data_IF_045814042840
#
_entry.id   IF_045814042840
#
_cell.length_a   1.000
_cell.length_b   1.000
_cell.length_c   1.000
_cell.angle_alpha   90.00
_cell.angle_beta   90.00
_cell.angle_gamma   90.00
#
_symmetry.space_group_name_H-M   'P 1'
#
loop_
_entity.id
_entity.type
_entity.pdbx_description
1 polymer ?
#
# COMPACT_ATOMS: atom_id res chain seq x y z
N UNK A 1 -9.42 14.64 19.24
CA UNK A 1 -9.86 13.45 20.11
C UNK A 1 -9.08 12.45 20.90
N UNK A 2 -9.06 12.62 22.27
CA UNK A 2 -8.23 11.82 23.16
C UNK A 2 -9.57 10.37 22.62
N UNK A 3 -9.18 9.16 21.85
CA UNK A 3 -9.16 7.92 22.11
C UNK A 3 -8.75 7.21 23.47
N UNK A 4 -10.25 7.48 24.31
CA UNK A 4 -9.75 6.71 25.23
C UNK A 4 -9.97 4.89 25.10
N UNK A 5 -8.90 4.15 25.09
CA UNK A 5 -9.23 2.62 24.66
C UNK A 5 -10.61 1.93 25.96
N UNK A 6 -10.72 0.94 25.06
CA UNK A 6 -11.95 0.52 25.92
C UNK A 6 -11.48 -0.38 26.66
N UNK A 7 -10.72 -0.67 27.75
CA UNK A 7 -9.88 -1.37 28.68
C UNK A 7 -10.74 -2.94 29.04
N UNK A 8 -12.00 -2.25 29.32
CA UNK A 8 -13.27 -3.35 29.45
C UNK A 8 -13.14 -4.54 28.41
N UNK A 9 -13.19 -3.76 27.31
CA UNK A 9 -13.26 -4.60 26.24
C UNK A 9 -11.98 -5.71 26.04
N UNK A 10 -10.62 -5.04 26.22
CA UNK A 10 -9.15 -5.77 26.55
C UNK A 10 -9.45 -6.63 27.33
N UNK A 11 -10.02 -7.10 28.31
CA UNK A 11 -9.99 -7.64 29.36
C UNK A 11 -10.71 -9.17 28.83
N UNK A 12 -11.63 -9.32 27.50
CA UNK A 12 -11.87 -10.25 26.89
C UNK A 12 -10.88 -11.09 26.67
N UNK A 13 -9.77 -10.51 26.02
CA UNK A 13 -8.32 -11.08 25.68
C UNK A 13 -7.25 -12.11 26.71
N UNK A 14 -7.52 -11.18 27.79
CA UNK A 14 -6.80 -11.65 29.27
C UNK A 14 -7.46 -12.57 29.56
N UNK A 15 -7.62 -13.92 29.66
CA UNK A 15 -8.26 -15.04 30.50
C UNK A 15 -7.29 -15.12 32.17
N UNK A 16 -7.93 -14.84 33.04
CA UNK A 16 -7.38 -14.56 33.96
C UNK A 16 -7.05 -15.79 34.59
N UNK A 17 -7.05 -17.52 34.13
CA UNK A 17 -6.63 -18.74 34.64
C UNK A 17 -5.35 -18.52 34.00
N UNK A 18 -5.04 -17.85 33.09
CA UNK A 18 -3.05 -17.86 32.90
C UNK A 18 -2.44 -17.22 33.62
N UNK A 19 -2.97 -16.20 34.28
CA UNK A 19 -2.44 -15.05 35.03
C UNK A 19 -1.87 -15.58 36.16
N UNK A 20 -0.44 -15.05 37.05
CA UNK A 20 0.06 -14.98 37.76
C UNK A 20 -0.83 -13.95 39.11
N UNK A 21 -0.31 -14.68 39.87
CA UNK A 21 -1.00 -13.47 41.14
C UNK A 21 -0.81 -11.90 40.90
N UNK A 22 0.27 -11.73 40.58
CA UNK A 22 1.20 -10.31 40.42
C UNK A 22 0.13 -9.48 39.34
N UNK A 23 0.43 -10.42 38.17
CA UNK A 23 -0.32 -9.89 37.03
C UNK A 23 -1.46 -9.72 37.33
N UNK A 24 -2.41 -10.72 38.02
CA UNK A 24 -3.97 -10.33 38.10
C UNK A 24 -4.00 -8.94 39.57
N UNK A 25 -3.28 -8.99 40.00
CA UNK A 25 -3.14 -7.55 41.16
C UNK A 25 -2.40 -6.25 40.03
N UNK A 26 -2.22 -6.17 39.45
CA UNK A 26 -1.36 -5.53 38.12
C UNK A 26 -3.15 -5.36 37.30
N UNK A 27 -3.43 -5.95 37.05
CA UNK A 27 -4.93 -5.79 36.07
C UNK A 27 -5.74 -4.83 37.03
N UNK A 28 -5.89 -5.30 38.33
CA UNK A 28 -6.77 -4.76 38.96
C UNK A 28 -6.21 -2.67 39.98
N UNK A 29 -4.86 -2.75 39.65
CA UNK A 29 -4.32 -1.52 39.92
C UNK A 29 -4.49 -0.64 38.61
N UNK A 30 -4.20 -1.32 37.36
CA UNK A 30 -4.51 -0.52 36.02
C UNK A 30 -6.16 -0.16 35.98
N UNK A 31 -6.68 -0.91 36.06
CA UNK A 31 -8.08 -0.71 36.06
C UNK A 31 -8.63 0.59 37.65
N UNK A 32 -7.96 0.50 38.45
CA UNK A 32 -8.34 1.90 39.42
C UNK A 32 -7.87 2.70 38.82
N UNK A 33 -6.60 3.24 38.19
CA UNK A 33 -6.00 4.07 37.78
C UNK A 33 -6.15 4.89 37.03
N UNK A 34 -7.01 4.09 36.09
CA UNK A 34 -7.91 4.21 35.10
C UNK A 34 -9.62 5.03 35.13
N UNK A 35 -9.89 4.45 36.31
CA UNK A 35 -10.94 5.34 37.19
C UNK A 35 -12.10 3.93 36.16
N UNK A 36 -11.93 2.86 36.71
CA UNK A 36 -12.97 2.09 36.63
C UNK A 36 -13.08 1.56 37.80
N UNK A 37 -14.11 0.58 37.86
CA UNK A 37 -14.41 0.16 39.26
C UNK A 37 -14.00 -1.24 39.90
N UNK A 38 -14.05 -1.83 41.16
CA UNK A 38 -13.93 -2.84 41.70
C UNK A 38 -14.67 -3.88 41.55
N UNK A 39 -15.86 -3.64 40.85
CA UNK A 39 -16.65 -4.83 40.14
C UNK A 39 -16.48 -5.40 38.86
N UNK A 40 -15.77 -4.41 38.25
CA UNK A 40 -15.26 -4.94 36.76
C UNK A 40 -14.17 -5.75 36.87
N UNK A 41 -13.09 -5.25 37.95
CA UNK A 41 -12.16 -6.42 37.85
C UNK A 41 -12.94 -7.81 38.65
N UNK A 42 -13.67 -8.06 39.64
CA UNK A 42 -14.81 -8.99 39.93
C UNK A 42 -14.82 -9.65 38.92
N UNK A 43 -15.78 -9.38 38.24
CA UNK A 43 -16.77 -10.03 37.06
C UNK A 43 -15.55 -10.22 36.12
N UNK A 44 -14.29 -9.83 36.14
CA UNK A 44 -13.56 -10.42 34.96
C UNK A 44 -13.01 -11.49 35.87
N UNK A 45 -12.50 -11.56 37.02
CA UNK A 45 -11.63 -12.10 37.58
C UNK A 45 -12.47 -13.69 38.10
N UNK A 46 -14.25 -13.79 37.98
CA UNK A 46 -15.29 -14.64 38.47
C UNK A 46 -15.25 -15.73 37.22
N UNK A 47 -14.27 -15.36 35.87
CA UNK A 47 -14.10 -16.68 34.87
C UNK A 47 -13.07 -17.50 35.23
N UNK A 48 -12.42 -17.35 36.32
CA UNK A 48 -11.30 -18.46 36.57
C UNK A 48 -11.91 -18.77 37.76
N UNK A 49 -12.89 -19.72 37.93
CA UNK A 49 -14.18 -20.37 39.22
C UNK A 49 -12.81 -21.25 40.08
N UNK A 50 -11.62 -21.63 39.09
CA UNK A 50 -10.86 -22.72 40.19
C UNK A 50 -10.48 -21.77 41.34
N UNK A 51 -10.04 -20.13 41.02
CA UNK A 51 -8.78 -20.01 42.35
C UNK A 51 -10.06 -18.38 42.51
N UNK A 52 -11.22 -18.19 41.99
CA UNK A 52 -11.59 -17.23 42.57
C UNK A 52 -12.21 -16.90 43.69
N UNK A 53 -12.66 -16.27 44.62
CA UNK A 53 -12.95 -16.03 46.37
C UNK A 53 -13.57 -14.75 46.06
N UNK A 54 -15.18 -14.79 45.97
CA UNK A 54 -16.30 -14.02 46.21
C UNK A 54 -15.68 -12.69 47.53
N UNK A 55 -15.87 -10.97 46.99
CA UNK A 55 -15.43 -10.43 47.52
C UNK A 55 -13.67 -10.16 48.01
N UNK A 56 -12.87 -10.84 47.53
CA UNK A 56 -11.86 -10.51 47.69
C UNK A 56 -11.35 -9.27 46.76
N UNK A 57 -11.72 -9.33 45.44
CA UNK A 57 -11.06 -8.22 44.42
C UNK A 57 -11.90 -6.81 45.25
N UNK A 58 -12.85 -6.51 45.96
CA UNK A 58 -13.23 -5.19 46.92
C UNK A 58 -12.06 -4.99 48.17
N UNK A 59 -11.71 -6.13 48.74
CA UNK A 59 -11.06 -5.87 50.00
C UNK A 59 -9.63 -5.71 49.45
N UNK A 60 -9.08 -6.02 48.20
CA UNK A 60 -7.66 -5.78 47.47
C UNK A 60 -7.80 -4.32 47.12
N UNK A 61 -9.02 -4.07 46.51
CA UNK A 61 -9.08 -2.40 45.65
C UNK A 61 -8.42 -1.53 46.83
N UNK A 62 -9.51 -1.36 47.75
CA UNK A 62 -8.86 -0.36 48.73
C UNK A 62 -8.10 -0.39 49.27
N UNK A 63 -6.43 -1.34 48.93
CA UNK A 63 -4.97 -1.14 50.10
C UNK A 63 -4.69 -1.30 48.88
N UNK A 64 -4.79 -1.22 46.98
CA UNK A 64 -4.46 0.16 45.94
C UNK A 64 -4.04 1.88 46.39
N UNK A 65 -3.12 1.65 46.87
CA UNK A 65 -2.78 3.39 46.96
C UNK A 65 -1.77 4.03 46.49
N UNK A 66 -2.03 5.17 46.17
CA UNK A 66 -1.07 5.85 44.54
C UNK A 66 0.00 6.54 45.25
N UNK A 67 0.65 6.18 45.72
CA UNK A 67 2.05 6.18 46.29
C UNK A 67 2.95 5.79 46.25
N UNK A 68 4.23 5.34 45.90
CA UNK A 68 4.85 4.39 46.12
C UNK A 68 5.89 3.29 45.58
N UNK A 69 5.14 2.98 44.64
CA UNK A 69 5.91 1.89 43.45
C UNK A 69 5.66 2.70 41.86
N UNK A 70 6.16 1.21 41.13
CA UNK A 70 5.69 1.67 39.83
C UNK A 70 4.62 1.61 39.54
N UNK A 71 4.43 2.88 38.98
CA UNK A 71 2.23 3.19 38.09
C UNK A 71 2.05 2.48 36.92
N UNK A 72 1.46 1.64 37.84
CA UNK A 72 0.65 0.31 36.83
C UNK A 72 -0.18 1.51 36.37
N UNK A 73 -0.32 1.51 34.89
CA UNK A 73 -1.24 2.32 33.99
C UNK A 73 -2.48 1.12 33.05
N UNK A 74 -3.48 2.00 32.50
CA UNK A 74 -3.98 0.84 31.31
C UNK A 74 -2.89 -0.06 30.18
N UNK A 75 -2.12 0.79 29.91
CA UNK A 75 -1.15 0.36 29.24
C UNK A 75 -0.64 -0.95 29.34
N UNK A 76 -0.36 -1.33 30.81
CA UNK A 76 -0.44 -2.45 31.36
C UNK A 76 -1.47 -4.04 30.75
N UNK A 77 -2.59 -3.47 30.88
CA UNK A 77 -3.71 -4.44 30.36
C UNK A 77 -3.62 -4.24 28.58
N UNK A 78 -3.75 -3.19 28.03
CA UNK A 78 -3.15 -3.29 26.76
C UNK A 78 -1.94 -4.32 26.23
N UNK A 79 -0.84 -4.12 26.81
CA UNK A 79 0.56 -5.00 26.39
C UNK A 79 0.10 -6.63 26.97
N UNK A 80 -0.54 -6.74 27.91
CA UNK A 80 -1.11 -8.33 28.22
C UNK A 80 -2.52 -8.55 27.73
N UNK A 81 -2.85 -7.96 26.67
CA UNK A 81 -4.19 -8.23 25.96
C UNK A 81 -3.44 -8.48 24.49
N UNK A 82 -1.93 -7.57 24.08
CA UNK A 82 -1.43 -8.35 22.74
C UNK A 82 -0.95 -9.73 22.90
N UNK A 83 -0.43 -9.33 24.08
CA UNK A 83 0.55 -11.00 24.31
C UNK A 83 -0.63 -12.34 24.35
N UNK A 84 -1.93 -11.94 24.52
CA UNK A 84 -2.92 -12.95 24.36
C UNK A 84 -3.60 -12.95 22.95
N UNK A 85 -2.98 -12.30 22.09
CA UNK A 85 -3.79 -12.40 20.58
C UNK A 85 -4.19 -11.04 20.41
N UNK A 86 -4.75 -10.21 21.13
CA UNK A 86 -4.87 -8.76 20.60
C UNK A 86 -4.42 -7.63 19.69
N UNK A 87 -4.72 -7.46 18.77
CA UNK A 87 -3.85 -6.64 17.80
C UNK A 87 -5.17 -5.58 17.89
N UNK A 88 -4.37 -4.08 17.93
CA UNK A 88 -4.91 -2.69 17.51
C UNK A 88 -5.29 -2.86 17.04
N UNK A 89 -6.49 -1.56 16.28
CA UNK A 89 -6.65 -1.20 15.13
C UNK A 89 -6.11 -0.29 14.10
N UNK A 90 -5.12 0.23 14.95
CA UNK A 90 -4.34 1.26 14.51
C UNK A 90 -2.25 0.38 15.02
N UNK A 91 -1.67 0.87 14.26
CA UNK A 91 -0.04 0.82 14.67
C UNK A 91 0.51 1.58 15.23
N UNK A 92 1.09 0.80 15.92
CA UNK A 92 1.82 1.66 17.34
C UNK A 92 3.07 2.46 17.21
N UNK A 93 3.51 2.13 15.52
CA UNK A 93 4.57 3.23 15.17
C UNK A 93 6.07 2.34 16.08
N UNK A 94 7.30 2.53 15.45
CA UNK A 94 8.25 1.92 15.60
C UNK A 94 9.58 3.01 15.90
N UNK A 95 10.68 2.81 16.57
CA UNK A 95 11.84 3.55 16.39
C UNK A 95 12.63 3.45 15.10
N UNK A 96 13.02 4.87 14.85
CA UNK A 96 13.64 4.95 13.22
C UNK A 96 14.80 5.06 13.51
N UNK A 97 15.50 4.34 12.77
CA UNK A 97 16.86 4.15 12.66
C UNK A 97 17.94 5.25 11.65
N UNK A 98 18.93 6.07 11.44
CA UNK A 98 19.08 7.15 10.65
C UNK A 98 18.94 6.86 9.10
N UNK A 99 18.86 5.42 8.65
CA UNK A 99 18.32 5.65 6.81
C UNK A 99 17.28 5.33 7.00
N UNK A 100 16.14 5.46 8.01
CA UNK A 100 14.84 4.84 7.72
C UNK A 100 13.93 6.41 7.51
N UNK A 101 13.51 5.61 6.45
CA UNK A 101 12.21 6.84 5.77
C UNK A 101 11.26 7.66 6.77
N UNK A 102 11.01 8.29 6.81
CA UNK A 102 9.89 9.43 7.62
C UNK A 102 9.01 9.14 6.84
N UNK A 103 8.17 8.19 6.85
CA UNK A 103 6.62 8.36 6.34
C UNK A 103 5.56 8.37 7.48
N UNK A 104 4.96 9.83 7.51
CA UNK A 104 3.69 9.84 8.91
C UNK A 104 3.02 9.37 7.96
N UNK A 105 2.83 7.91 8.68
CA UNK A 105 1.16 7.39 9.01
C UNK A 105 0.89 6.09 7.68
N UNK A 106 0.10 5.51 7.63
CA UNK A 106 -0.42 4.73 6.61
C UNK A 106 -1.44 5.62 6.02
N UNK A 107 -1.50 6.00 4.84
CA UNK A 107 -1.87 4.75 3.73
C UNK A 107 -2.38 5.52 2.56
N UNK A 108 -1.60 4.96 1.47
CA UNK A 108 -2.18 5.08 0.36
C UNK A 108 -3.23 4.59 -0.19
N UNK A 109 -4.25 5.30 0.85
CA UNK A 109 -5.51 4.84 0.37
C UNK A 109 -6.31 5.80 -0.26
N UNK A 110 -6.67 5.54 -1.43
CA UNK A 110 -7.37 6.87 -2.71
C UNK A 110 -8.39 7.00 -2.78
N UNK A 111 -8.93 5.46 -2.38
CA UNK A 111 -10.61 4.76 -2.91
C UNK A 111 -11.65 4.87 -1.34
N UNK A 112 -12.10 6.01 -1.06
CA UNK A 112 -13.17 5.16 0.05
C UNK A 112 -13.98 4.28 -0.53
N UNK A 113 -13.80 2.74 0.00
CA UNK A 113 -14.81 1.87 0.05
C UNK A 113 -15.79 1.65 0.33
N UNK A 114 -16.43 3.10 1.03
CA UNK A 114 -17.84 2.62 1.03
C UNK A 114 -18.67 3.45 0.00
N UNK A 115 -17.91 4.05 -1.33
CA UNK A 115 -18.43 4.64 -1.90
C UNK A 115 -18.13 4.94 -3.72
N UNK A 116 -17.54 3.33 -3.50
CA UNK A 116 -17.08 3.17 -5.14
C UNK A 116 -18.72 2.49 -6.22
N UNK A 117 -18.85 3.34 -7.17
CA UNK A 117 -19.50 3.10 -7.71
C UNK A 117 -19.40 2.21 -9.20
N UNK A 118 -19.69 0.68 -9.23
CA UNK A 118 -19.32 0.17 -10.43
C UNK A 118 -18.75 0.51 -11.74
N UNK A 119 -18.10 0.56 -12.32
CA UNK A 119 -17.75 0.54 -13.71
C UNK A 119 -18.08 -0.64 -14.71
N UNK A 120 -18.98 -0.38 -15.21
CA UNK A 120 -19.87 -1.38 -16.36
C UNK A 120 -18.91 -1.76 -17.31
N UNK A 121 -18.23 -2.65 -17.36
CA UNK A 121 -17.35 -3.04 -18.56
C UNK A 121 -18.54 -4.26 -19.42
N UNK A 122 -17.91 -3.65 -20.96
CA UNK A 122 -19.10 -3.89 -22.00
C UNK A 122 -18.47 -4.71 -22.76
N UNK A 123 -19.16 -5.80 -23.44
CA UNK A 123 -18.47 -6.53 -24.16
C UNK A 123 -18.64 -5.52 -26.18
N UNK A 124 -17.48 -6.12 -26.49
CA UNK A 124 -17.26 -5.16 -28.02
C UNK A 124 -17.87 -5.49 -28.82
N UNK A 125 -19.17 -4.28 -29.33
CA UNK A 125 -20.47 -4.74 -30.22
C UNK A 125 -19.93 -5.39 -31.46
N UNK A 126 -18.64 -4.95 -32.07
CA UNK A 126 -18.04 -6.23 -33.06
C UNK A 126 -16.73 -6.69 -32.92
N UNK A 127 -16.74 -7.91 -32.26
CA UNK A 127 -15.56 -8.81 -32.33
C UNK A 127 -14.89 -9.51 -33.04
N UNK A 128 -13.35 -8.76 -32.91
CA UNK A 128 -12.40 -8.81 -34.41
C UNK A 128 -11.23 -9.63 -33.33
N UNK A 129 -11.31 -10.94 -33.37
CA UNK A 129 -10.47 -11.56 -32.73
C UNK A 129 -8.71 -11.36 -33.04
N UNK A 130 -8.42 -10.98 -33.99
CA UNK A 130 -7.41 -10.82 -34.75
C UNK A 130 -6.74 -9.10 -34.16
N UNK A 131 -7.58 -8.60 -34.41
CA UNK A 131 -7.44 -7.27 -34.30
C UNK A 131 -6.97 -6.74 -33.01
N UNK A 132 -7.86 -7.69 -31.83
CA UNK A 132 -7.67 -7.30 -30.39
C UNK A 132 -6.30 -8.60 -29.90
N UNK A 133 -6.28 -9.40 -30.33
CA UNK A 133 -4.63 -9.81 -30.02
C UNK A 133 -3.47 -9.23 -30.73
N UNK A 134 -3.31 -8.92 -31.92
CA UNK A 134 -2.72 -7.71 -33.05
C UNK A 134 -1.95 -6.74 -31.83
N UNK A 135 -3.23 -6.03 -31.17
CA UNK A 135 -3.20 -5.01 -30.78
C UNK A 135 -2.42 -5.03 -29.21
N UNK A 136 -3.10 -6.40 -28.70
CA UNK A 136 -2.26 -6.30 -27.70
C UNK A 136 -0.66 -6.99 -27.41
N UNK A 137 -0.54 -7.92 -28.63
CA UNK A 137 0.87 -8.04 -28.64
C UNK A 137 2.02 -6.56 -29.02
N UNK A 138 1.34 -5.89 -30.02
CA UNK A 138 1.77 -4.36 -30.37
C UNK A 138 1.95 -3.24 -29.41
N UNK A 139 1.52 -4.04 -27.87
CA UNK A 139 1.14 -2.78 -26.85
C UNK A 139 2.03 -3.46 -25.68
N UNK A 140 2.06 -4.39 -25.97
CA UNK A 140 3.36 -5.33 -25.03
C UNK A 140 4.88 -5.71 -25.32
N UNK A 141 4.66 -5.54 -26.91
CA UNK A 141 5.54 -6.21 -27.08
C UNK A 141 6.89 -5.68 -28.18
N UNK A 142 7.64 -5.93 -28.38
CA UNK A 142 8.83 -5.40 -29.61
C UNK A 142 8.81 -6.53 -30.15
N UNK A 143 8.91 -5.95 -31.94
CA UNK A 143 8.91 -7.28 -32.78
C UNK A 143 9.74 -7.85 -32.47
N UNK A 144 10.87 -7.90 -32.31
CA UNK A 144 11.92 -9.19 -31.85
C UNK A 144 11.63 -10.10 -31.25
N UNK A 145 10.95 -9.92 -29.75
CA UNK A 145 10.53 -10.61 -28.21
C UNK A 145 9.92 -11.60 -28.45
N UNK A 146 10.57 -12.45 -27.84
CA UNK A 146 9.46 -13.74 -28.08
C UNK A 146 8.19 -14.06 -26.77
N UNK A 147 7.36 -14.40 -27.71
CA UNK A 147 5.95 -14.48 -26.58
C UNK A 147 5.91 -15.87 -26.20
N UNK A 148 5.29 -15.97 -24.70
CA UNK A 148 5.08 -17.15 -24.70
C UNK A 148 3.74 -17.15 -24.44
N UNK A 149 3.34 -17.98 -25.35
CA UNK A 149 1.24 -18.49 -25.16
C UNK A 149 1.25 -20.18 -24.90
N UNK A 150 -0.11 -20.54 -24.44
CA UNK A 150 -0.71 -21.76 -24.00
C UNK A 150 -2.28 -21.54 -24.67
N UNK A 151 -1.78 -22.74 -25.23
CA UNK A 151 -3.55 -22.99 -26.40
C UNK A 151 -3.62 -24.83 -25.72
N UNK A 152 -3.33 -25.44 -25.16
CA UNK A 152 -3.46 -26.43 -24.65
C UNK A 152 -3.89 -26.97 -22.84
N UNK A 153 -4.24 -27.08 -22.73
CA UNK A 153 -4.41 -27.61 -21.15
C UNK A 153 -4.40 -29.32 -21.00
N UNK A 154 -4.11 -29.59 -20.05
CA UNK A 154 -4.28 -31.23 -19.13
C UNK A 154 -4.73 -31.20 -18.11
N UNK A 155 -5.85 -32.54 -17.73
CA UNK A 155 -6.54 -32.56 -16.49
C UNK A 155 -6.02 -32.91 -15.87
N UNK A 156 -6.05 -32.29 -14.50
CA UNK A 156 -5.40 -32.71 -13.17
C UNK A 156 -5.92 -32.49 -12.02
N UNK A 157 -6.44 -33.99 -11.66
CA UNK A 157 -7.41 -33.93 -10.75
C UNK A 157 -9.08 -33.54 -10.48
N UNK A 158 -9.35 -33.27 -11.94
CA UNK A 158 -10.55 -33.15 -12.47
C UNK A 158 -10.54 -30.84 -12.79
N UNK A 159 -9.23 -30.88 -12.92
CA UNK A 159 -8.97 -29.40 -12.97
C UNK A 159 -8.38 -29.51 -14.09
N UNK A 160 -8.80 -28.95 -15.61
CA UNK A 160 -7.83 -28.35 -16.85
C UNK A 160 -6.99 -27.11 -16.14
N UNK A 161 -5.63 -27.74 -16.45
CA UNK A 161 -4.33 -26.63 -15.95
C UNK A 161 -3.70 -26.57 -17.71
N UNK A 162 -3.24 -25.61 -18.05
CA UNK A 162 -2.15 -24.81 -18.60
C UNK A 162 -1.47 -26.38 -19.02
N UNK A 163 -0.46 -26.30 -20.08
CA UNK A 163 0.78 -26.88 -20.02
C UNK A 163 1.96 -25.45 -20.48
N UNK A 164 2.94 -26.53 -20.73
CA UNK A 164 4.36 -25.61 -20.98
C UNK A 164 4.01 -24.32 -22.12
N UNK A 165 3.02 -24.61 -22.89
CA UNK A 165 2.85 -23.74 -24.16
C UNK A 165 4.44 -23.56 -24.73
N UNK A 166 3.93 -22.67 -25.91
CA UNK A 166 5.00 -22.54 -26.80
C UNK A 166 5.55 -20.88 -26.39
N UNK A 167 6.68 -21.08 -26.89
CA UNK A 167 7.57 -19.66 -26.64
C UNK A 167 9.03 -19.82 -27.52
N UNK A 168 8.60 -19.80 -29.15
CA UNK A 168 9.35 -20.26 -30.12
C UNK A 168 9.68 -19.30 -31.02
N UNK A 169 8.50 -18.20 -30.97
CA UNK A 169 8.20 -17.11 -31.77
C UNK A 169 8.34 -15.65 -31.31
N UNK A 170 8.68 -14.82 -32.38
CA UNK A 170 8.76 -13.36 -32.12
C UNK A 170 7.25 -12.98 -32.01
N UNK A 171 6.83 -11.95 -31.37
CA UNK A 171 5.55 -10.84 -31.41
C UNK A 171 5.41 -10.19 -33.05
N UNK A 172 6.98 -9.79 -33.47
CA UNK A 172 7.05 -9.70 -35.47
C UNK A 172 6.54 -10.70 -35.98
N UNK A 173 6.66 -11.64 -35.90
CA UNK A 173 6.38 -13.16 -36.44
C UNK A 173 4.95 -13.42 -36.22
N UNK A 174 4.73 -13.62 -35.07
CA UNK A 174 2.87 -13.66 -34.93
C UNK A 174 1.72 -12.28 -35.07
N UNK A 175 1.93 -11.31 -34.77
CA UNK A 175 1.15 -10.01 -36.11
C UNK A 175 1.35 -10.32 -37.60
N UNK A 176 2.47 -11.17 -38.07
CA UNK A 176 2.43 -11.18 -39.21
C UNK A 176 1.48 -11.87 -39.85
N UNK A 177 1.55 -13.51 -39.02
CA UNK A 177 0.44 -14.33 -39.19
C UNK A 177 -0.66 -14.61 -38.88
N UNK A 178 -1.00 -13.30 -37.85
CA UNK A 178 -2.56 -12.82 -38.24
C UNK A 178 -2.88 -12.04 -38.72
N UNK A 179 -2.21 -10.81 -39.44
CA UNK A 179 -2.31 -9.90 -40.60
C UNK A 179 -2.95 -11.02 -42.00
N UNK A 180 -2.78 -12.44 -41.74
CA UNK A 180 -2.44 -13.25 -42.85
C UNK A 180 -3.18 -14.78 -42.87
N UNK A 181 -3.84 -14.76 -41.43
CA UNK A 181 -4.72 -15.34 -40.95
C UNK A 181 -6.42 -16.04 -41.47
N UNK A 182 -6.98 -14.56 -42.04
CA UNK A 182 -8.13 -14.34 -42.83
C UNK A 182 -8.96 -14.45 -41.64
N UNK A 183 -9.20 -14.19 -40.19
CA UNK A 183 -9.42 -14.42 -39.15
C UNK A 183 -9.56 -15.95 -38.50
N UNK A 184 -8.49 -16.87 -38.59
CA UNK A 184 -8.36 -18.14 -38.24
C UNK A 184 -7.20 -17.92 -37.09
N UNK A 185 -7.64 -17.40 -35.89
CA UNK A 185 -6.41 -17.62 -35.17
C UNK A 185 -5.78 -19.11 -34.26
N UNK A 186 -6.32 -20.08 -34.51
CA UNK A 186 -6.27 -21.28 -34.44
C UNK A 186 -5.49 -21.81 -35.15
N UNK A 187 -4.71 -21.60 -36.29
CA UNK A 187 -3.71 -21.67 -37.93
C UNK A 187 -2.36 -20.92 -37.18
N UNK A 188 -2.87 -19.98 -36.58
CA UNK A 188 -1.36 -19.21 -36.28
C UNK A 188 -1.09 -19.87 -34.31
N UNK A 189 -1.75 -19.86 -33.60
CA UNK A 189 -1.52 -19.70 -31.87
C UNK A 189 -1.92 -21.58 -31.86
N UNK A 190 -2.36 -22.23 -32.92
CA UNK A 190 -2.88 -23.89 -33.15
C UNK A 190 -4.44 -23.84 -31.84
N UNK A 191 -4.87 -24.75 -31.90
CA UNK A 191 -6.21 -24.94 -31.39
C UNK A 191 -6.55 -24.74 -30.00
N UNK A 192 -7.58 -24.47 -29.47
CA UNK A 192 -7.14 -24.28 -27.71
C UNK A 192 -8.56 -25.19 -27.30
N UNK A 193 -9.17 -25.40 -26.21
CA UNK A 193 -9.90 -26.27 -25.66
C UNK A 193 -10.87 -24.98 -25.48
N UNK A 194 -12.16 -24.57 -26.06
CA UNK A 194 -13.29 -23.39 -25.90
C UNK A 194 -13.67 -23.33 -24.53
N UNK A 195 -13.73 -24.86 -23.76
CA UNK A 195 -14.23 -24.64 -21.87
C UNK A 195 -13.22 -23.55 -21.30
N UNK A 196 -11.84 -23.79 -21.27
CA UNK A 196 -10.84 -23.14 -20.45
C UNK A 196 -10.45 -21.90 -20.96
N UNK A 197 -10.31 -22.08 -22.49
CA UNK A 197 -9.31 -20.94 -23.34
C UNK A 197 -7.93 -21.16 -23.57
N UNK A 198 -7.73 -19.66 -24.12
CA UNK A 198 -6.07 -19.75 -23.70
C UNK A 198 -5.05 -18.70 -22.99
N UNK A 199 -3.96 -18.96 -22.91
CA UNK A 199 -3.17 -17.91 -22.07
C UNK A 199 -2.16 -17.22 -23.24
N UNK A 200 -1.40 -16.24 -22.08
CA UNK A 200 -0.75 -15.57 -22.49
C UNK A 200 0.66 -15.14 -21.17
N UNK A 201 1.87 -15.23 -21.77
CA UNK A 201 2.87 -14.74 -20.82
C UNK A 201 3.24 -12.75 -20.94
N UNK A 202 2.95 -11.97 -20.52
CA UNK A 202 3.12 -10.66 -20.54
C UNK A 202 4.47 -10.07 -20.42
N UNK A 203 5.23 -10.92 -20.35
CA UNK A 203 6.49 -10.84 -20.52
C UNK A 203 7.82 -11.19 -21.49
N UNK A 204 8.14 -11.22 -21.96
CA UNK A 204 9.29 -11.38 -23.27
C UNK A 204 9.90 -12.50 -22.84
N UNK A 205 10.37 -13.47 -23.09
CA UNK A 205 11.10 -14.66 -22.90
C UNK A 205 12.19 -15.01 -23.76
N UNK A 206 13.52 -15.84 -23.22
CA UNK A 206 14.65 -15.93 -24.02
C UNK A 206 14.42 -17.27 -25.02
N UNK A 207 13.29 -17.43 -24.78
CA UNK A 207 13.40 -18.49 -26.27
C UNK A 207 13.91 -20.22 -25.51
N UNK A 208 14.52 -20.25 -24.09
CA UNK A 208 14.91 -21.55 -23.89
C UNK A 208 14.15 -21.94 -22.83
N UNK A 209 12.61 -21.44 -22.63
CA UNK A 209 12.26 -21.74 -21.10
C UNK A 209 10.62 -21.18 -20.77
N UNK A 210 10.11 -20.75 -19.74
CA UNK A 210 9.14 -20.55 -19.75
C UNK A 210 9.05 -20.30 -18.08
N UNK A 211 10.09 -20.18 -17.11
CA UNK A 211 10.25 -19.69 -16.04
C UNK A 211 10.51 -18.37 -15.53
N UNK A 212 10.46 -18.24 -14.95
CA UNK A 212 10.68 -16.51 -13.99
C UNK A 212 12.53 -16.07 -14.37
N UNK A 213 13.08 -17.12 -14.78
CA UNK A 213 15.20 -16.75 -14.95
C UNK A 213 14.96 -16.84 -16.81
N UNK A 214 13.62 -17.24 -17.61
CA UNK A 214 13.90 -17.17 -18.99
C UNK A 214 13.01 -15.78 -19.23
N UNK A 215 12.91 -15.08 -18.55
CA UNK A 215 12.26 -13.64 -19.12
C UNK A 215 13.52 -12.45 -19.10
N UNK A 216 13.22 -12.50 -20.32
CA UNK A 216 14.82 -11.03 -20.27
C UNK A 216 14.13 -9.36 -20.24
N UNK A 217 13.30 -9.14 -20.21
CA UNK A 217 12.80 -7.72 -19.78
C UNK A 217 11.53 -7.80 -18.86
N UNK A 218 11.64 -7.21 -17.73
CA UNK A 218 10.77 -6.88 -16.23
C UNK A 218 9.61 -5.52 -16.54
N UNK A 219 9.05 -5.60 -17.72
CA UNK A 219 8.12 -3.94 -17.78
C UNK A 219 7.18 -4.16 -17.29
N UNK A 220 6.18 -5.84 -16.96
CA UNK A 220 5.07 -5.53 -16.65
C UNK A 220 4.69 -6.79 -15.38
N UNK A 221 3.53 -6.27 -14.36
CA UNK A 221 3.32 -6.98 -14.00
C UNK A 221 1.65 -7.62 -13.66
N UNK A 222 1.32 -8.69 -13.71
CA UNK A 222 -0.43 -9.15 -13.31
C UNK A 222 -0.90 -8.46 -12.26
N UNK A 223 -2.06 -8.01 -12.33
CA UNK A 223 -2.66 -7.40 -11.10
C UNK A 223 -4.51 -8.01 -11.61
N UNK A 224 -4.85 -8.77 -10.75
CA UNK A 224 -6.17 -9.23 -10.82
C UNK A 224 -6.66 -9.67 -9.60
N UNK A 225 -8.12 -9.89 -9.87
CA UNK A 225 -9.20 -10.33 -8.68
C UNK A 225 -10.24 -11.25 -9.42
N UNK A 226 -10.57 -12.21 -8.91
CA UNK A 226 -11.86 -12.92 -8.90
C UNK A 226 -12.43 -12.97 -7.64
N UNK A 227 -12.56 -12.61 -6.77
CA UNK A 227 -13.16 -12.38 -5.71
C UNK A 227 -14.50 -11.43 -5.06
N UNK A 228 -14.34 -10.25 -7.02
CA UNK A 228 -14.78 -9.00 -6.61
C UNK A 228 -15.59 -8.88 -7.97
N UNK A 229 -16.89 -8.24 -7.63
CA UNK A 229 -17.64 -8.31 -9.22
C UNK A 229 -16.66 -7.31 -9.89
N UNK A 230 -17.12 -7.60 -11.31
CA UNK A 230 -16.06 -6.76 -12.82
C UNK A 230 -16.09 -5.53 -12.12
N UNK A 231 -17.45 -4.87 -12.07
CA UNK A 231 -17.08 -3.22 -12.53
C UNK A 231 -16.90 -2.87 -11.23
N UNK A 232 -16.82 -3.66 -9.93
CA UNK A 232 -16.06 -2.86 -8.62
C UNK A 232 -14.07 -3.07 -9.68
N UNK A 233 -13.79 -4.24 -9.59
CA UNK A 233 -12.43 -4.01 -9.77
C UNK A 233 -12.22 -2.99 -11.12
N UNK A 234 -12.92 -2.82 -12.10
CA UNK A 234 -12.87 -1.90 -13.19
C UNK A 234 -12.73 -0.49 -12.37
N UNK A 235 -13.91 0.03 -11.86
CA UNK A 235 -13.68 1.08 -11.11
C UNK A 235 -12.64 1.42 -10.50
N UNK A 236 -12.16 0.32 -9.61
CA UNK A 236 -10.84 0.81 -8.61
C UNK A 236 -9.34 0.98 -9.61
N UNK A 237 -9.27 -0.41 -10.47
CA UNK A 237 -8.00 -0.11 -11.67
C UNK A 237 -7.77 1.29 -11.67
N UNK A 238 -9.12 2.19 -12.18
CA UNK A 238 -9.04 3.30 -13.05
C UNK A 238 -8.89 4.38 -12.01
N UNK A 239 -9.89 4.52 -10.55
CA UNK A 239 -9.42 5.41 -9.80
C UNK A 239 -7.80 5.77 -9.19
N UNK A 240 -7.61 4.52 -9.12
CA UNK A 240 -5.95 4.36 -8.79
C UNK A 240 -4.89 4.43 -9.80
N UNK A 241 -5.48 5.14 -11.08
CA UNK A 241 -4.86 5.51 -12.04
C UNK A 241 -3.85 4.79 -12.35
N UNK A 242 -3.55 3.21 -12.43
CA UNK A 242 -2.60 2.25 -12.57
C UNK A 242 -2.19 2.60 -14.26
N UNK A 243 -0.94 2.73 -14.48
CA UNK A 243 -0.12 2.75 -15.41
C UNK A 243 -1.05 1.45 -16.34
N UNK A 244 -2.14 0.95 -16.98
CA UNK A 244 -1.97 -0.31 -17.11
C UNK A 244 -2.05 -0.28 -18.98
N UNK A 245 -1.00 -1.42 -19.05
CA UNK A 245 -0.72 -1.25 -20.45
C UNK A 245 -1.65 -2.14 -21.44
N UNK A 246 -2.42 -2.99 -21.08
CA UNK A 246 -3.76 -3.97 -21.08
C UNK A 246 -4.86 -3.90 -20.24
N UNK A 247 -6.00 -4.50 -20.56
CA UNK A 247 -6.75 -4.62 -19.51
C UNK A 247 -7.58 -5.97 -20.49
N UNK A 248 -7.51 -6.93 -20.18
CA UNK A 248 -8.01 -8.03 -20.53
C UNK A 248 -9.55 -8.74 -19.65
N UNK A 249 -10.61 -9.00 -20.05
CA UNK A 249 -11.46 -9.72 -19.87
C UNK A 249 -11.42 -11.24 -19.38
N UNK A 250 -11.11 -11.74 -18.66
CA UNK A 250 -11.16 -13.20 -18.56
C UNK A 250 -11.86 -14.17 -19.27
N UNK A 251 -12.88 -13.67 -19.66
CA UNK A 251 -14.38 -14.89 -19.70
C UNK A 251 -15.54 -15.26 -18.54
N UNK A 252 -14.88 -14.31 -17.24
CA UNK A 252 -15.62 -15.52 -16.58
C UNK A 252 -15.83 -14.12 -15.19
N UNK A 253 -14.97 -13.88 -14.54
CA UNK A 253 -15.31 -12.91 -13.07
C UNK A 253 -13.94 -12.34 -12.34
N UNK A 254 -13.16 -12.03 -14.15
CA UNK A 254 -12.03 -11.20 -13.40
C UNK A 254 -11.49 -10.54 -14.62
N UNK A 255 -10.50 -9.65 -14.45
CA UNK A 255 -10.26 -8.55 -14.86
C UNK A 255 -8.72 -8.67 -14.95
N UNK A 256 -7.68 -8.86 -15.76
CA UNK A 256 -6.52 -9.51 -15.86
C UNK A 256 -6.01 -7.43 -16.35
N UNK A 257 -5.18 -6.99 -15.36
CA UNK A 257 -4.46 -5.73 -15.80
C UNK A 257 -3.18 -6.07 -15.71
N UNK A 258 -2.41 -5.79 -16.93
CA UNK A 258 -1.18 -5.52 -17.00
C UNK A 258 -0.41 -4.74 -17.38
N UNK A 259 0.00 -4.04 -15.83
CA UNK A 259 0.49 -3.16 -14.82
C UNK A 259 1.86 -2.62 -15.57
N UNK A 260 2.57 -1.62 -15.87
CA UNK A 260 3.68 -1.23 -16.45
C UNK A 260 4.41 -0.96 -14.75
N UNK A 261 5.76 -1.71 -14.84
CA UNK A 261 6.19 -1.65 -13.90
C UNK A 261 7.56 -1.19 -13.78
N UNK A 262 8.09 -1.55 -15.25
CA UNK A 262 9.36 -1.10 -15.80
C UNK A 262 11.16 -1.51 -14.75
N UNK A 263 11.18 -2.34 -14.69
CA UNK A 263 11.80 -2.70 -13.32
C UNK A 263 13.16 -3.11 -14.12
N UNK A 264 14.23 -2.63 -14.19
CA UNK A 264 15.45 -3.00 -14.32
C UNK A 264 16.81 -4.70 -14.50
N UNK A 265 15.71 -4.78 -13.21
CA UNK A 265 15.95 -6.03 -12.76
C UNK A 265 15.24 -6.70 -11.87
N UNK A 266 15.40 -8.51 -11.65
CA UNK A 266 14.49 -9.00 -10.73
C UNK A 266 14.01 -8.65 -9.22
N UNK A 267 15.14 -8.13 -8.74
CA UNK A 267 15.16 -7.50 -7.47
C UNK A 267 14.19 -6.02 -7.45
N UNK A 268 14.46 -5.20 -7.97
CA UNK A 268 13.56 -4.36 -8.61
C UNK A 268 11.97 -4.28 -8.42
N UNK A 269 12.12 -5.10 -9.88
CA UNK A 269 10.60 -6.14 -10.07
C UNK A 269 10.12 -7.06 -8.58
N UNK A 270 10.64 -7.16 -8.12
CA UNK A 270 9.94 -7.75 -6.74
C UNK A 270 9.84 -6.66 -6.18
N UNK A 271 10.44 -5.40 -5.89
CA UNK A 271 10.02 -4.48 -4.60
C UNK A 271 9.21 -3.43 -5.16
N UNK A 272 8.84 -3.16 -6.24
CA UNK A 272 7.71 -2.50 -7.45
C UNK A 272 6.41 -3.50 -7.39
N UNK A 273 6.52 -4.60 -7.80
CA UNK A 273 5.43 -5.38 -7.55
C UNK A 273 5.04 -5.74 -6.02
N UNK A 274 5.96 -5.40 -5.06
CA UNK A 274 5.11 -5.38 -3.94
C UNK A 274 4.65 -4.32 -3.48
N UNK A 275 5.33 -3.20 -3.78
CA UNK A 275 4.31 -1.75 -3.60
C UNK A 275 2.94 -1.99 -4.38
N UNK A 276 3.47 -2.21 -5.68
CA UNK A 276 1.63 -2.30 -6.24
C UNK A 276 0.72 -2.67 -5.65
N UNK A 277 1.52 -4.12 -5.19
CA UNK A 277 0.29 -4.81 -4.60
C UNK A 277 -0.06 -4.22 -3.24
N UNK A 278 0.49 -3.53 -2.50
CA UNK A 278 0.19 -2.88 -1.22
C UNK A 278 -0.96 -2.06 -1.48
N UNK A 279 -0.80 -1.12 -2.26
CA UNK A 279 -1.60 0.07 -2.52
C UNK A 279 -2.52 -0.51 -3.00
N UNK A 280 -2.55 -1.06 -4.40
CA UNK A 280 -4.22 -1.94 -4.62
C UNK A 280 -4.83 -2.62 -3.21
N UNK A 281 -4.37 -3.81 -2.09
CA UNK A 281 -4.84 -3.81 -1.62
C UNK A 281 -5.44 -2.70 -0.27
N UNK A 282 -4.64 -1.93 -0.38
CA UNK A 282 -4.92 -1.19 0.66
C UNK A 282 -6.29 -0.44 0.00
N UNK A 283 -6.18 -0.44 -1.03
CA UNK A 283 -7.67 0.18 -1.59
C UNK A 283 -8.84 -0.17 -2.14
N UNK A 284 -8.70 -1.54 -1.49
CA UNK A 284 -9.61 -3.02 -1.36
C UNK A 284 -10.10 -4.07 -3.05
N UNK A 285 -8.67 -3.80 -3.20
CA UNK A 285 -8.78 -4.55 -4.55
C UNK A 285 -8.16 -6.05 -3.75
N UNK A 286 -8.75 -7.44 -4.15
CA UNK A 286 -8.13 -8.39 -3.30
C UNK A 286 -7.55 -9.13 -4.21
N UNK A 287 -6.21 -8.79 -4.33
CA UNK A 287 -5.24 -9.83 -5.20
C UNK A 287 -4.90 -11.03 -4.58
N UNK A 288 -4.61 -12.01 -5.51
CA UNK A 288 -4.42 -13.01 -5.53
C UNK A 288 -2.38 -12.90 -5.58
N UNK A 289 -1.97 -12.99 -4.07
CA UNK A 289 -0.38 -12.87 -4.13
C UNK A 289 -0.05 -14.07 -4.86
N UNK A 290 0.15 -15.22 -5.57
CA UNK A 290 0.93 -16.15 -5.80
C UNK A 290 0.39 -15.89 -7.34
N UNK A 291 -0.17 -14.63 -7.67
CA UNK A 291 0.63 -13.68 -9.29
C UNK A 291 1.84 -13.29 -9.66
N UNK A 292 2.50 -12.59 -8.34
CA UNK A 292 3.45 -11.54 -8.11
C UNK A 292 4.86 -12.02 -8.69
N UNK A 293 4.89 -13.49 -10.00
CA UNK A 293 5.99 -13.87 -10.52
C UNK A 293 5.90 -13.18 -11.95
N UNK A 294 7.33 -12.96 -12.86
CA UNK A 294 7.22 -12.37 -13.96
C UNK A 294 6.99 -12.96 -15.10
N UNK A 295 6.94 -14.33 -15.03
CA UNK A 295 6.30 -15.19 -15.54
C UNK A 295 5.19 -15.85 -15.99
N UNK A 296 4.43 -14.68 -15.06
CA UNK A 296 2.97 -15.62 -14.75
C UNK A 296 2.29 -15.32 -16.45
N UNK A 297 1.15 -16.38 -16.18
CA UNK A 297 0.01 -16.40 -17.00
C UNK A 297 -1.21 -15.32 -16.96
N UNK A 298 -1.42 -14.45 -18.22
CA UNK A 298 -2.72 -13.81 -18.01
C UNK A 298 -3.51 -14.20 -19.43
N UNK A 299 -4.80 -14.17 -19.37
CA UNK A 299 -5.34 -14.50 -20.29
C UNK A 299 -5.35 -13.93 -22.00
N UNK A 300 -5.49 -14.67 -22.39
CA UNK A 300 -5.12 -14.68 -23.73
C UNK A 300 -6.51 -13.74 -24.33
N UNK A 301 -6.71 -12.39 -24.81
CA UNK A 301 -7.38 -11.88 -26.14
C UNK A 301 -7.88 -12.52 -27.15
N UNK A 302 -9.23 -12.19 -27.42
CA UNK A 302 -9.59 -13.16 -29.09
C UNK A 302 -9.87 -14.71 -29.10
N UNK A 303 -10.02 -15.07 -27.96
CA UNK A 303 -10.33 -16.35 -28.12
C UNK A 303 -12.03 -16.73 -27.19
N UNK A 304 -12.59 -17.68 -27.38
CA UNK A 304 -13.77 -18.31 -26.62
C UNK A 304 -13.07 -19.14 -25.04
N UNK A 305 -13.92 -18.34 -24.05
CA UNK A 305 -13.86 -19.41 -22.93
C UNK A 305 -15.25 -19.60 -22.18
N UNK A 306 -15.66 -21.31 -22.50
CA UNK A 306 -17.12 -21.78 -21.33
C UNK A 306 -18.48 -20.44 -22.39
N UNK A 307 -18.02 -20.29 -24.03
CA UNK A 307 -19.26 -19.81 -24.04
C UNK A 307 -18.72 -18.03 -24.33
N UNK A 308 -18.06 -17.38 -23.40
CA UNK A 308 -17.72 -16.14 -23.08
C UNK A 308 -16.35 -15.78 -23.38
N UNK A 309 -16.34 -14.45 -24.42
CA UNK A 309 -15.26 -13.91 -24.47
C UNK A 309 -14.83 -13.78 -23.70
N UNK A 310 -13.13 -13.93 -23.80
CA UNK A 310 -11.84 -13.43 -23.70
C UNK A 310 -11.33 -11.95 -24.82
N UNK A 311 -11.76 -10.90 -24.26
CA UNK A 311 -11.44 -10.03 -24.50
C UNK A 311 -10.54 -8.84 -24.41
N UNK A 312 -10.16 -7.77 -25.24
CA UNK A 312 -9.23 -6.64 -24.65
C UNK A 312 -10.42 -5.61 -24.36
N UNK A 313 -10.10 -4.97 -22.85
CA UNK A 313 -10.90 -4.38 -22.87
C UNK A 313 -10.66 -2.99 -22.97
N UNK A 314 -9.34 -2.66 -22.75
CA UNK A 314 -8.64 -1.32 -23.12
C UNK A 314 -7.62 -1.23 -22.68
N UNK A 315 -6.78 -0.05 -23.55
CA UNK A 315 -5.00 -0.05 -23.58
C UNK A 315 -4.69 0.93 -23.06
N UNK A 316 -3.38 1.10 -22.85
CA UNK A 316 -2.70 2.16 -21.77
C UNK A 316 -3.79 3.51 -21.64
N UNK A 317 -4.05 3.36 -20.09
CA UNK A 317 -5.01 3.58 -19.57
C UNK A 317 -4.51 3.92 -17.96
N UNK A 318 -4.73 5.14 -17.37
CA UNK A 318 -3.86 5.79 -16.04
C UNK A 318 -2.72 5.80 -16.47
N UNK A 319 -2.05 6.60 -15.26
CA UNK A 319 -0.36 7.17 -15.83
C UNK A 319 0.42 6.53 -16.74
N UNK A 320 0.83 7.39 -17.41
CA UNK A 320 1.42 6.82 -18.59
C UNK A 320 3.20 6.36 -18.71
N UNK A 321 3.35 6.15 -16.96
CA UNK A 321 4.66 5.04 -16.37
C UNK A 321 4.64 5.16 -15.05
N UNK A 322 5.23 3.93 -14.29
CA UNK A 322 6.13 3.84 -13.28
C UNK A 322 6.53 4.66 -12.55
N UNK A 323 7.09 5.68 -12.86
CA UNK A 323 7.64 6.59 -12.17
C UNK A 323 6.61 7.90 -11.66
N UNK A 324 5.59 8.24 -12.89
CA UNK A 324 4.84 8.95 -12.89
C UNK A 324 3.14 8.80 -11.83
N UNK A 325 2.77 7.26 -12.13
CA UNK A 325 2.28 6.63 -11.07
C UNK A 325 2.40 6.71 -10.00
N UNK A 326 4.20 6.23 -9.01
CA UNK A 326 4.47 6.34 -8.33
C UNK A 326 4.81 7.62 -7.61
N UNK A 327 4.68 8.46 -8.29
CA UNK A 327 5.21 10.00 -7.85
C UNK A 327 3.86 10.53 -7.09
N UNK A 328 2.55 9.68 -8.11
CA UNK A 328 1.45 10.33 -7.78
C UNK A 328 0.93 9.91 -6.54
N UNK A 329 0.98 8.25 -6.42
CA UNK A 329 0.38 7.59 -4.99
C UNK A 329 1.26 8.40 -4.12
N UNK A 330 2.40 8.62 -3.69
CA UNK A 330 3.23 9.31 -2.85
C UNK A 330 2.68 11.17 -3.11
N UNK A 331 2.38 11.76 -3.83
CA UNK A 331 1.69 13.13 -4.49
C UNK A 331 0.58 13.25 -3.18
N UNK A 332 -0.41 12.14 -3.34
CA UNK A 332 -1.76 12.30 -2.89
C UNK A 332 -1.53 11.88 -1.39
N UNK A 333 -0.91 11.12 -1.14
CA UNK A 333 -0.28 11.15 0.66
C UNK A 333 0.40 11.78 1.40
N UNK A 334 1.13 12.72 0.84
CA UNK A 334 2.14 13.63 0.90
C UNK A 334 0.68 14.72 1.66
N UNK A 335 0.89 15.25 2.76
CA UNK A 335 0.18 16.66 3.13
C UNK A 335 0.00 17.50 2.88
N UNK A 336 0.70 18.10 1.76
CA UNK A 336 1.33 19.15 1.43
C UNK A 336 -0.15 19.84 0.70
N UNK A 337 -0.53 21.10 1.25
CA UNK A 337 -1.48 21.86 0.45
C UNK A 337 -1.40 22.05 -1.06
N UNK A 338 -2.92 22.37 -1.62
CA UNK A 338 -3.21 22.59 -3.33
C UNK A 338 -1.72 23.56 -3.51
N UNK A 339 -1.16 23.19 -4.80
CA UNK A 339 -0.23 24.21 -5.53
C UNK A 339 -1.13 25.47 -5.47
N UNK A 340 -1.23 26.70 -5.29
CA UNK A 340 -1.38 27.96 -5.02
C UNK A 340 -0.78 28.79 -6.35
N UNK A 341 -1.67 29.70 -7.01
CA UNK A 341 -0.98 30.34 -8.16
C UNK A 341 -0.47 31.52 -8.01
N UNK A 342 0.96 31.96 -8.02
CA UNK A 342 1.43 33.29 -7.66
C UNK A 342 0.78 33.91 -8.60
N UNK A 343 0.06 34.22 -9.15
CA UNK A 343 -0.87 35.32 -10.24
C UNK A 343 -1.95 35.92 -8.82
N UNK A 344 -2.14 34.96 -8.46
CA UNK A 344 -2.87 35.48 -7.60
C UNK A 344 -2.81 36.42 -6.28
N UNK A 345 -1.36 36.48 -6.03
CA UNK A 345 -0.80 37.41 -4.94
C UNK A 345 0.42 38.19 -5.01
N UNK A 346 0.31 38.20 -6.96
CA UNK A 346 1.93 38.74 -7.45
C UNK A 346 2.09 40.28 -7.14
N UNK A 347 1.06 40.69 -7.00
CA UNK A 347 0.93 42.37 -7.31
C UNK A 347 0.29 42.56 -5.65
N UNK A 348 0.33 41.59 -4.79
CA UNK A 348 -0.37 41.86 -3.13
C UNK A 348 0.86 40.69 -2.41
N UNK A 349 2.00 40.75 -2.52
CA UNK A 349 2.67 39.43 -1.65
C UNK A 349 2.78 39.96 0.01
N UNK A 350 2.61 38.70 0.63
CA UNK A 350 2.17 38.57 1.75
C UNK A 350 3.40 39.32 2.46
N UNK A 351 3.89 40.44 3.51
CA UNK A 351 4.50 40.87 4.21
C UNK A 351 5.78 39.64 4.97
N UNK A 352 7.04 40.08 4.59
CA UNK A 352 8.00 39.21 5.27
C UNK A 352 7.60 39.05 6.74
N UNK A 353 7.17 37.60 7.05
CA UNK A 353 7.92 37.81 9.13
C UNK A 353 8.77 38.49 9.55
N UNK A 354 8.18 38.90 10.66
CA UNK A 354 9.49 39.62 11.37
C UNK A 354 10.61 38.95 11.72
N UNK A 355 11.67 39.66 11.46
CA UNK A 355 13.61 39.56 11.93
C UNK A 355 13.51 39.32 13.17
N UNK A 356 14.25 37.81 13.88
CA UNK A 356 14.33 37.21 14.88
C UNK A 356 15.57 37.64 15.42
N UNK A 357 16.45 37.22 13.82
CA UNK A 357 17.62 38.08 13.77
C UNK A 357 18.07 38.61 12.38
N UNK A 358 17.99 39.88 11.71
CA UNK A 358 18.08 40.96 11.17
C UNK A 358 19.12 39.98 10.09
N UNK A 359 18.14 40.08 8.71
CA UNK A 359 19.08 39.36 7.59
C UNK A 359 19.83 37.80 7.79
N UNK A 360 19.12 37.27 8.44
CA UNK A 360 19.88 35.68 9.00
C UNK A 360 18.28 35.07 9.17
N UNK A 361 17.38 35.32 9.91
CA UNK A 361 16.63 34.50 10.71
C UNK A 361 15.41 35.38 10.65
N UNK A 362 13.51 34.62 10.39
CA UNK A 362 12.62 35.37 10.46
C UNK A 362 11.35 34.18 11.47
N UNK A 363 11.01 34.87 12.05
CA UNK A 363 10.17 33.99 13.34
C UNK A 363 9.46 32.76 12.38
N UNK A 364 9.17 31.66 12.86
CA UNK A 364 8.69 30.77 12.29
C UNK A 364 9.58 29.90 10.90
N UNK A 365 10.76 30.81 10.81
CA UNK A 365 11.45 29.90 9.47
C UNK A 365 12.23 28.82 10.22
N UNK A 366 13.16 28.26 9.29
CA UNK A 366 14.22 27.02 9.76
C UNK A 366 15.33 27.87 9.45
N UNK A 367 16.55 27.45 9.75
CA UNK A 367 18.04 27.85 9.58
C UNK A 367 18.88 26.87 9.70
N UNK A 368 19.67 26.84 8.62
CA UNK A 368 20.84 25.27 8.74
C UNK A 368 21.45 26.07 8.89
N UNK A 369 22.37 25.67 9.83
CA UNK A 369 24.47 26.22 9.92
C UNK A 369 25.27 24.88 9.37
N UNK A 370 25.70 24.76 8.01
CA UNK A 370 26.34 23.90 7.26
C UNK A 370 27.93 24.06 7.67
N UNK A 371 28.43 23.27 7.84
CA UNK A 371 30.42 23.31 7.79
C UNK A 371 31.07 22.39 8.72
N UNK A 372 32.66 22.21 8.33
CA UNK A 372 33.22 21.07 8.51
C UNK A 372 33.33 20.26 10.02
N UNK A 373 33.32 19.46 10.22
CA UNK A 373 33.66 18.60 11.92
C UNK A 373 34.60 19.97 12.65
N UNK A 374 34.51 19.97 13.48
CA UNK A 374 35.15 21.06 14.56
C UNK A 374 35.01 22.87 14.45
N UNK A 375 34.07 22.74 13.17
CA UNK A 375 34.16 24.58 12.52
C UNK A 375 33.36 25.73 13.80
N UNK A 376 33.02 24.52 14.95
CA UNK A 376 32.10 25.66 15.98
C UNK A 376 30.93 25.85 15.41
N UNK A 377 30.13 24.85 14.63
CA UNK A 377 28.61 25.32 14.46
C UNK A 377 27.84 24.89 15.80
N UNK A 378 28.06 24.08 16.29
CA UNK A 378 27.62 23.61 17.88
C UNK A 378 27.21 25.30 18.88
N UNK A 379 28.79 25.13 18.95
CA UNK A 379 29.18 26.70 19.97
C UNK A 379 27.90 27.88 19.29
N UNK A 380 28.12 28.39 17.90
CA UNK A 380 27.52 29.00 17.19
C UNK A 380 26.14 29.35 17.35
N UNK A 381 25.41 28.41 17.69
CA UNK A 381 23.75 27.60 18.20
C UNK A 381 23.72 28.13 19.30
N UNK A 382 24.77 27.55 19.97
CA UNK A 382 24.52 27.79 21.72
C UNK A 382 24.67 29.36 21.87
N UNK A 383 25.31 30.52 20.88
CA UNK A 383 25.43 31.68 21.34
C UNK A 383 24.46 32.10 20.58
N UNK A 384 23.79 31.82 19.26
CA UNK A 384 22.40 32.78 18.75
C UNK A 384 21.31 32.28 19.60
N UNK A 385 21.09 31.05 20.36
CA UNK A 385 20.23 30.90 21.45
C UNK A 385 19.84 32.04 22.79
N UNK A 386 21.58 32.26 23.06
CA UNK A 386 22.33 33.34 24.09
C UNK A 386 21.79 34.96 23.64
N UNK A 387 22.07 34.74 22.67
CA UNK A 387 21.64 36.27 21.66
C UNK A 387 20.11 36.54 21.71
N UNK A 388 19.34 35.64 21.46
CA UNK A 388 17.76 35.37 21.40
C UNK A 388 17.20 36.03 22.69
N UNK A 389 17.66 34.92 23.89
CA UNK A 389 17.02 35.02 24.91
C UNK A 389 17.70 36.69 25.64
N UNK A 390 18.68 36.66 25.40
CA UNK A 390 19.50 37.92 26.44
C UNK A 390 19.20 39.14 25.51
N UNK A 391 18.76 39.06 24.33
CA UNK A 391 18.49 40.14 23.46
C UNK A 391 19.41 41.32 22.61
N UNK A 392 21.06 40.68 22.69
CA UNK A 392 22.00 40.86 22.42
C UNK A 392 22.28 40.29 20.75
N UNK A 393 23.18 41.09 20.00
CA UNK A 393 23.88 40.61 18.87
C UNK A 393 23.83 39.34 18.50
N UNK A 394 23.91 38.57 17.73
CA UNK A 394 24.43 37.48 17.71
C UNK A 394 25.63 37.86 16.23
N UNK A 395 26.70 37.26 16.70
CA UNK A 395 28.20 37.70 16.16
C UNK A 395 27.92 39.21 15.52
N UNK A 396 28.06 39.55 14.28
CA UNK A 396 27.62 40.83 13.78
C UNK A 396 26.13 41.40 13.42
N UNK A 397 25.30 40.26 13.32
CA UNK A 397 23.85 40.87 13.15
C UNK A 397 22.90 40.80 14.45
N UNK A 398 22.30 42.31 13.77
CA UNK A 398 21.54 42.72 15.24
C UNK A 398 20.48 41.83 15.49
N UNK A 399 20.02 41.85 16.37
CA UNK A 399 18.75 41.01 17.04
C UNK A 399 17.98 41.93 16.91
N UNK A 400 16.63 41.52 16.58
CA UNK A 400 15.42 42.56 16.11
C UNK A 400 14.74 42.26 17.04
N UNK A 401 14.11 43.51 18.27
CA UNK A 401 13.33 42.73 19.50
C UNK A 401 12.30 42.69 19.12
N UNK A 402 11.77 41.34 19.53
CA UNK A 402 10.58 40.74 19.43
C UNK A 402 9.57 41.67 20.66
N UNK A 403 8.22 42.48 20.32
CA UNK A 403 7.50 42.94 20.91
C UNK A 403 6.81 41.44 21.52
N UNK A 404 7.16 41.76 22.73
CA UNK A 404 6.10 40.76 23.51
C UNK A 404 4.89 40.99 22.83
N UNK A 405 4.36 39.69 22.57
CA UNK A 405 2.73 39.82 22.47
C UNK A 405 1.94 40.36 23.42
N UNK A 406 1.46 41.74 23.35
CA UNK A 406 0.05 41.42 24.30
C UNK A 406 -0.09 40.59 24.99
N UNK A 407 -0.69 40.95 26.28
CA UNK A 407 -0.88 39.40 27.11
C UNK A 407 -2.67 39.50 26.47
N UNK A 408 -2.85 38.40 26.39
CA UNK A 408 -4.24 37.76 25.79
C UNK A 408 -5.07 38.43 27.17
#
# INVERSE_FOLDING_TARGET
>A
MDHQLDLIGLLSYIDPCQLNYTEWVNVGMALKQEGHTASDWDRWSSRDQSRYHPGECFRKWDSFQGGSGSIVTGGTIVQMAKDHGWAPEYDEGHELDWDDYISAKPDHVIIDKNWIEGREVSEPDKWNPVAELTKYLATLFESTEIVGYVTQSWNNDGRDVPTKGAYDRTAGELIQQLNRCNGDIGAVLGDYNPKVGAWIRFNPLDGKGVMNDNVTDFRYALVESDTMEIDKQNAILRELELPIACLVHSGKKSLHAIVKVDAANKEEYRKRVDYLYAVCQKNGLKIDSQNRNPSRLSRLPGVMRDGQKQFLVDTNIGKGSWKEWHEWIEGVNDDLPEPESLTAVWDNLPDLAPPLISNVLRQGHKMLLAGPSKAGKSYALIELCCAIAEGRNWLHWKRVPVRAADPV
#
